data_IF_438914844154
#
_entry.id   IF_438914844154
#
_cell.length_a   1.000
_cell.length_b   1.000
_cell.length_c   1.000
_cell.angle_alpha   90.00
_cell.angle_beta   90.00
_cell.angle_gamma   90.00
#
_symmetry.space_group_name_H-M   'P 1'
#
loop_
_entity.id
_entity.type
_entity.pdbx_description
1 polymer ?
#
# COMPACT_ATOMS: atom_id res chain seq x y z
N UNK A 1 -26.91 -24.22 30.79
CA UNK A 1 -25.35 -23.78 30.46
C UNK A 1 -24.94 -25.41 31.17
N UNK A 2 -24.19 -26.27 30.25
CA UNK A 2 -23.31 -27.47 30.52
C UNK A 2 -21.96 -27.32 31.25
N UNK A 3 -22.10 -27.70 32.00
CA UNK A 3 -20.25 -27.40 32.55
C UNK A 3 -18.85 -28.32 31.93
N UNK A 4 -19.65 -29.04 30.89
CA UNK A 4 -18.69 -29.64 29.81
C UNK A 4 -18.30 -29.29 28.84
N UNK A 5 -17.08 -28.75 28.40
CA UNK A 5 -16.47 -28.28 27.14
C UNK A 5 -16.17 -29.56 26.60
N UNK A 6 -16.71 -29.35 24.94
CA UNK A 6 -15.91 -30.44 24.35
C UNK A 6 -15.07 -30.61 23.67
N UNK A 7 -14.16 -31.21 23.78
CA UNK A 7 -13.18 -31.51 23.54
C UNK A 7 -12.23 -30.97 22.08
N UNK A 8 -11.21 -30.60 21.69
CA UNK A 8 -11.30 -29.87 20.91
C UNK A 8 -10.88 -30.25 19.48
N UNK A 9 -12.30 -29.82 18.80
CA UNK A 9 -12.25 -30.16 17.56
C UNK A 9 -11.49 -29.56 16.95
N UNK A 10 -10.57 -30.12 15.77
CA UNK A 10 -9.65 -29.78 14.66
C UNK A 10 -10.52 -28.33 14.08
N UNK A 11 -10.32 -26.76 14.92
CA UNK A 11 -10.75 -25.50 14.50
C UNK A 11 -10.30 -25.24 13.05
N UNK A 12 -10.83 -25.63 11.81
CA UNK A 12 -10.14 -25.43 10.52
C UNK A 12 -10.75 -23.78 10.01
N UNK A 13 -11.66 -23.42 11.27
CA UNK A 13 -12.69 -22.04 10.57
C UNK A 13 -11.95 -21.15 12.09
N UNK A 14 -11.93 -20.08 11.49
CA UNK A 14 -11.53 -19.12 12.71
C UNK A 14 -13.13 -18.99 13.21
N UNK A 15 -13.30 -18.92 14.74
CA UNK A 15 -13.44 -19.06 15.63
C UNK A 15 -13.14 -17.81 17.38
N UNK A 16 -14.61 -17.39 17.33
CA UNK A 16 -14.71 -16.50 18.68
C UNK A 16 -15.31 -17.07 19.87
N UNK A 17 -14.87 -16.61 20.89
CA UNK A 17 -15.77 -17.17 21.75
C UNK A 17 -16.27 -16.05 22.34
N UNK A 18 -17.57 -16.11 22.98
CA UNK A 18 -18.48 -15.02 23.60
C UNK A 18 -18.82 -15.47 24.99
N UNK A 19 -18.48 -14.87 25.76
CA UNK A 19 -18.16 -15.35 27.39
C UNK A 19 -19.19 -14.21 28.50
N UNK A 20 -20.09 -14.46 29.14
CA UNK A 20 -20.48 -13.65 29.87
C UNK A 20 -19.88 -13.37 31.37
N UNK A 21 -19.25 -12.28 31.97
CA UNK A 21 -18.56 -12.01 32.69
C UNK A 21 -19.19 -12.68 34.13
N UNK A 22 -20.44 -12.93 34.38
CA UNK A 22 -21.47 -13.08 35.55
C UNK A 22 -20.70 -15.00 35.52
N UNK A 23 -20.32 -15.73 34.71
CA UNK A 23 -19.79 -17.01 34.97
C UNK A 23 -18.41 -16.53 35.60
N UNK A 24 -17.72 -16.08 35.45
CA UNK A 24 -16.66 -15.82 35.80
C UNK A 24 -16.77 -15.92 37.33
N UNK A 25 -17.68 -15.33 38.15
CA UNK A 25 -17.79 -15.57 39.57
C UNK A 25 -17.78 -17.37 39.67
N UNK A 26 -18.12 -17.99 39.40
CA UNK A 26 -18.92 -19.36 39.53
C UNK A 26 -17.67 -19.79 39.52
N UNK A 27 -17.04 -20.25 40.90
CA UNK A 27 -16.22 -21.52 41.46
C UNK A 27 -15.97 -22.87 40.36
N UNK A 28 -16.86 -23.15 39.67
CA UNK A 28 -17.47 -24.59 38.78
C UNK A 28 -17.13 -23.60 37.56
N UNK A 29 -16.70 -22.54 37.09
CA UNK A 29 -16.14 -22.10 35.50
C UNK A 29 -14.67 -22.99 35.33
N UNK A 30 -14.11 -23.25 34.83
CA UNK A 30 -12.88 -23.77 34.77
C UNK A 30 -12.50 -23.32 33.20
N UNK A 31 -13.76 -22.45 32.31
CA UNK A 31 -13.04 -22.62 30.79
C UNK A 31 -12.26 -21.33 30.80
N UNK A 32 -11.93 -20.47 31.38
CA UNK A 32 -10.94 -19.59 31.57
C UNK A 32 -9.47 -20.20 30.86
N UNK A 33 -9.22 -21.12 31.77
CA UNK A 33 -7.68 -21.50 31.70
C UNK A 33 -8.13 -22.54 29.98
N UNK A 34 -9.23 -22.83 29.66
CA UNK A 34 -9.78 -23.87 28.33
C UNK A 34 -9.51 -22.83 27.47
N UNK A 35 -10.22 -21.90 27.04
CA UNK A 35 -9.92 -20.61 26.34
C UNK A 35 -8.81 -20.15 25.98
N UNK A 36 -8.07 -19.70 27.07
CA UNK A 36 -6.80 -19.56 27.36
C UNK A 36 -5.57 -20.06 26.23
N UNK A 37 -5.73 -21.54 27.15
CA UNK A 37 -5.04 -22.97 25.98
C UNK A 37 -5.48 -22.88 24.73
N UNK A 38 -7.21 -22.52 23.99
CA UNK A 38 -7.38 -22.66 22.65
C UNK A 38 -6.51 -21.68 22.05
N UNK A 39 -6.06 -20.18 22.60
CA UNK A 39 -6.03 -19.22 21.65
C UNK A 39 -7.12 -18.73 21.51
N UNK A 40 -8.62 -19.06 21.71
CA UNK A 40 -9.44 -18.12 21.18
C UNK A 40 -9.78 -17.02 21.62
N UNK A 41 -9.88 -15.97 20.55
CA UNK A 41 -10.03 -14.64 21.08
C UNK A 41 -11.80 -14.55 21.96
N UNK A 42 -11.88 -13.67 22.71
CA UNK A 42 -13.09 -13.73 23.79
C UNK A 42 -13.92 -11.99 23.51
N UNK A 43 -14.93 -11.73 23.55
CA UNK A 43 -15.42 -11.58 23.02
C UNK A 43 -16.80 -11.44 24.73
N UNK A 44 -16.66 -10.37 25.74
CA UNK A 44 -17.14 -10.72 27.18
C UNK A 44 -18.34 -10.06 26.99
N UNK A 45 -19.66 -10.11 27.57
CA UNK A 45 -20.38 -9.86 27.92
C UNK A 45 -20.83 -9.36 29.18
N UNK A 46 -21.10 -8.10 29.80
CA UNK A 46 -20.94 -7.61 30.94
C UNK A 46 -21.99 -7.10 30.85
N UNK A 47 -22.44 -6.76 32.39
CA UNK A 47 -23.83 -6.34 32.84
C UNK A 47 -23.30 -4.66 33.64
N UNK A 48 -24.07 -4.01 32.99
CA UNK A 48 -24.11 -2.27 32.73
C UNK A 48 -23.69 -1.79 34.24
N UNK A 49 -24.37 -2.45 35.61
CA UNK A 49 -24.19 -2.12 36.66
C UNK A 49 -22.88 -2.52 37.62
N UNK A 50 -21.67 -3.00 36.50
CA UNK A 50 -20.53 -3.28 37.06
C UNK A 50 -19.52 -1.84 36.40
N UNK A 51 -19.80 -1.10 37.04
CA UNK A 51 -18.74 0.12 37.29
C UNK A 51 -17.27 0.14 37.04
N UNK A 52 -17.31 0.87 36.01
CA UNK A 52 -15.34 0.95 35.95
C UNK A 52 -14.08 0.82 36.85
N UNK A 53 -14.28 0.02 37.79
CA UNK A 53 -13.28 -0.29 38.24
C UNK A 53 -12.32 -1.32 37.73
N UNK A 54 -11.05 -0.73 37.37
CA UNK A 54 -9.64 -1.43 36.82
C UNK A 54 -9.69 -2.96 37.74
N UNK A 55 -10.17 -2.98 38.45
CA UNK A 55 -9.65 -4.02 39.36
C UNK A 55 -10.20 -5.39 38.75
N UNK A 56 -11.61 -4.83 38.14
CA UNK A 56 -12.43 -6.27 37.98
C UNK A 56 -12.44 -6.27 36.22
N UNK A 57 -11.49 -5.49 35.15
CA UNK A 57 -11.03 -5.22 34.08
C UNK A 57 -9.92 -5.98 33.85
N UNK A 58 -9.27 -6.53 33.83
CA UNK A 58 -7.79 -6.52 33.26
C UNK A 58 -7.49 -6.59 31.91
N UNK A 59 -6.64 -6.45 31.22
CA UNK A 59 -6.22 -5.26 30.05
C UNK A 59 -7.09 -6.51 28.72
N UNK A 60 -7.25 -8.00 28.97
CA UNK A 60 -7.37 -9.09 28.47
C UNK A 60 -9.24 -8.37 27.98
N UNK A 61 -9.79 -8.15 28.63
CA UNK A 61 -11.39 -7.70 28.27
C UNK A 61 -11.72 -6.50 27.69
N UNK A 62 -10.76 -6.09 26.94
CA UNK A 62 -10.73 -5.12 25.74
C UNK A 62 -11.62 -5.00 25.04
N UNK A 63 -12.52 -6.40 24.72
CA UNK A 63 -13.98 -6.53 23.55
C UNK A 63 -15.30 -7.10 24.52
N UNK A 64 -15.99 -5.84 24.94
CA UNK A 64 -17.22 -6.23 25.31
C UNK A 64 -18.56 -5.23 25.00
N UNK A 65 -19.02 -6.31 25.43
CA UNK A 65 -20.89 -5.96 25.08
C UNK A 65 -21.34 -6.13 25.92
N UNK A 66 -22.58 -4.98 26.55
CA UNK A 66 -23.56 -5.00 27.64
C UNK A 66 -24.26 -5.72 27.14
N UNK A 67 -24.83 -6.01 28.09
CA UNK A 67 -26.49 -7.49 28.09
C UNK A 67 -26.95 -6.95 27.41
N UNK A 68 -27.54 -5.89 26.61
CA UNK A 68 -28.70 -5.64 26.01
C UNK A 68 -28.25 -5.47 24.62
N UNK A 69 -27.31 -6.13 24.11
CA UNK A 69 -26.80 -5.82 23.18
C UNK A 69 -27.67 -6.64 21.28
N UNK A 70 -27.18 -5.67 20.36
CA UNK A 70 -28.24 -5.75 18.64
C UNK A 70 -27.07 -6.53 18.38
N UNK A 71 -27.73 -7.45 17.12
CA UNK A 71 -26.93 -7.98 16.20
C UNK A 71 -25.92 -7.02 15.46
N UNK A 72 -26.57 -5.68 15.48
CA UNK A 72 -25.64 -4.89 15.08
C UNK A 72 -23.87 -4.30 15.41
N UNK A 73 -24.21 -4.07 17.05
CA UNK A 73 -22.85 -4.15 17.83
C UNK A 73 -22.24 -5.28 17.65
N UNK A 74 -22.50 -6.58 18.18
CA UNK A 74 -21.56 -7.93 17.80
C UNK A 74 -20.94 -7.69 16.70
N UNK A 75 -21.70 -6.98 15.46
CA UNK A 75 -21.03 -7.46 14.15
C UNK A 75 -20.04 -6.46 13.90
N UNK A 76 -20.60 -5.25 14.42
CA UNK A 76 -18.91 -4.16 14.92
C UNK A 76 -18.10 -4.70 15.32
N UNK A 77 -18.35 -4.87 16.08
CA UNK A 77 -17.04 -5.54 17.34
C UNK A 77 -16.73 -6.89 16.89
N UNK A 78 -17.35 -8.00 16.37
CA UNK A 78 -16.74 -9.29 15.40
C UNK A 78 -15.89 -8.53 14.21
N UNK A 79 -16.03 -6.75 13.81
CA UNK A 79 -15.35 -6.96 11.95
C UNK A 79 -13.73 -6.11 12.76
N UNK A 80 -14.23 -5.27 14.03
CA UNK A 80 -13.28 -4.85 15.02
C UNK A 80 -11.87 -5.86 15.23
N UNK A 81 -12.49 -6.80 16.09
CA UNK A 81 -11.71 -7.88 16.32
C UNK A 81 -11.08 -8.94 15.25
N UNK A 82 -11.85 -9.38 14.40
CA UNK A 82 -11.55 -9.25 13.12
C UNK A 82 -9.77 -8.74 12.91
N UNK A 83 -10.27 -7.27 12.09
CA UNK A 83 -9.05 -6.59 12.00
C UNK A 83 -8.42 -6.62 12.89
N UNK A 84 -8.31 -6.72 14.16
CA UNK A 84 -6.99 -6.67 15.06
C UNK A 84 -6.33 -8.05 14.93
N UNK A 85 -7.07 -9.05 14.62
CA UNK A 85 -6.23 -10.53 14.78
C UNK A 85 -5.84 -10.65 13.33
N UNK A 86 -6.73 -9.97 12.12
CA UNK A 86 -6.11 -10.32 10.43
C UNK A 86 -4.52 -9.16 10.78
N UNK A 87 -4.53 -8.33 11.82
CA UNK A 87 -3.15 -7.60 12.29
C UNK A 87 -2.31 -8.09 13.06
N UNK A 88 -2.45 -9.16 13.87
CA UNK A 88 -1.88 -9.87 14.63
C UNK A 88 -1.28 -11.50 14.04
N UNK A 89 -2.15 -11.78 12.83
CA UNK A 89 -1.84 -12.82 11.82
C UNK A 89 -1.06 -12.18 11.02
N UNK A 90 -1.27 -11.54 10.57
CA UNK A 90 -0.23 -10.49 9.87
C UNK A 90 1.40 -10.61 10.51
N UNK A 91 1.26 -10.14 11.61
CA UNK A 91 2.14 -10.09 12.75
C UNK A 91 2.92 -11.28 13.21
N UNK A 92 2.49 -12.56 13.27
CA UNK A 92 2.74 -13.65 13.23
C UNK A 92 3.40 -14.06 12.02
N UNK A 93 4.83 -14.88 12.02
CA UNK A 93 5.62 -14.95 11.13
C UNK A 93 5.03 -16.21 10.24
N UNK A 94 4.14 -15.87 9.25
CA UNK A 94 4.20 -16.48 8.29
C UNK A 94 5.72 -17.02 7.84
N UNK A 95 5.86 -18.22 7.63
CA UNK A 95 7.23 -18.53 7.10
C UNK A 95 6.53 -18.19 5.64
N UNK A 96 6.38 -17.71 5.16
CA UNK A 96 6.03 -17.05 3.61
C UNK A 96 7.11 -18.00 2.75
N UNK A 97 6.45 -18.88 2.14
CA UNK A 97 7.10 -19.77 1.47
C UNK A 97 8.28 -19.34 0.69
N UNK A 98 9.52 -19.79 0.51
CA UNK A 98 10.81 -19.72 -0.17
C UNK A 98 10.35 -18.94 -1.50
N UNK A 99 11.38 -17.57 -1.95
CA UNK A 99 11.03 -16.95 -2.93
C UNK A 99 11.58 -17.86 -4.27
N UNK A 100 10.39 -17.98 -5.46
CA UNK A 100 10.77 -18.88 -6.33
C UNK A 100 12.14 -17.78 -6.93
N UNK A 101 13.29 -18.68 -7.23
CA UNK A 101 14.20 -17.94 -8.30
C UNK A 101 14.46 -19.41 -9.24
N UNK A 102 14.05 -19.69 -9.96
CA UNK A 102 14.77 -20.40 -11.15
C UNK A 102 15.59 -19.89 -11.73
N UNK A 103 15.76 -18.52 -12.38
CA UNK A 103 16.95 -17.75 -13.21
C UNK A 103 17.65 -17.37 -12.60
N UNK A 104 18.70 -17.18 -13.13
CA UNK A 104 20.21 -16.83 -12.91
C UNK A 104 20.19 -15.45 -12.18
N UNK A 105 19.55 -14.76 -12.84
CA UNK A 105 19.17 -13.30 -12.68
C UNK A 105 19.05 -13.14 -11.49
N UNK A 106 17.52 -14.16 -10.95
CA UNK A 106 17.36 -13.95 -9.45
C UNK A 106 18.21 -14.80 -8.61
N UNK A 107 18.83 -15.22 -8.70
CA UNK A 107 19.37 -16.35 -7.86
C UNK A 107 20.62 -15.45 -7.77
N UNK A 108 21.14 -14.87 -8.70
CA UNK A 108 22.42 -13.28 -8.21
C UNK A 108 21.82 -12.16 -7.07
N UNK A 109 20.76 -12.22 -7.47
CA UNK A 109 20.06 -11.13 -6.47
C UNK A 109 19.76 -11.69 -5.13
N UNK A 110 19.35 -13.12 -5.08
CA UNK A 110 19.54 -13.98 -3.86
C UNK A 110 20.93 -14.03 -2.95
N UNK A 111 21.72 -13.84 -3.54
CA UNK A 111 23.08 -13.88 -3.46
C UNK A 111 23.46 -12.58 -2.60
N UNK A 112 22.87 -11.57 -3.48
CA UNK A 112 23.31 -10.23 -3.27
C UNK A 112 22.73 -10.01 -1.42
N UNK A 113 21.39 -10.53 -1.51
CA UNK A 113 19.91 -10.66 -0.56
C UNK A 113 21.04 -11.02 0.76
N UNK A 114 21.47 -12.27 0.51
CA UNK A 114 21.98 -13.34 1.90
C UNK A 114 23.23 -12.49 2.19
N UNK A 115 24.11 -11.73 1.17
CA UNK A 115 25.34 -11.02 1.47
C UNK A 115 25.39 -9.76 2.88
N UNK A 116 24.21 -9.01 1.94
CA UNK A 116 23.88 -7.77 3.04
C UNK A 116 22.73 -8.24 4.17
N UNK A 117 22.51 -9.10 4.43
CA UNK A 117 21.34 -9.30 5.27
C UNK A 117 21.53 -9.12 6.86
N UNK A 118 22.84 -9.50 6.93
CA UNK A 118 23.34 -8.93 8.82
C UNK A 118 23.94 -7.71 8.62
N UNK A 119 23.79 -6.75 7.69
CA UNK A 119 24.16 -5.23 7.40
C UNK A 119 23.75 -4.46 7.98
N UNK A 120 23.83 -3.47 8.99
CA UNK A 120 22.97 -2.54 9.45
C UNK A 120 23.21 -1.03 8.61
N UNK A 121 23.34 -0.92 7.51
CA UNK A 121 23.31 0.04 6.24
C UNK A 121 22.04 0.01 5.70
N UNK A 122 21.33 1.19 5.24
CA UNK A 122 20.06 1.17 4.61
C UNK A 122 20.64 0.48 2.99
N UNK A 123 19.25 0.03 3.03
CA UNK A 123 19.14 -0.55 1.69
C UNK A 123 18.00 -0.21 0.72
N UNK A 124 18.66 0.39 -0.86
CA UNK A 124 17.17 1.16 -1.85
C UNK A 124 17.19 -0.24 -3.00
N UNK A 125 15.97 -0.59 -2.93
CA UNK A 125 15.54 -1.35 -3.51
C UNK A 125 14.77 -0.81 -4.75
N UNK A 126 15.50 -0.93 -5.85
CA UNK A 126 14.92 -0.60 -6.91
C UNK A 126 14.03 -1.57 -8.03
N UNK A 127 12.75 -1.53 -8.55
CA UNK A 127 12.20 -2.40 -9.34
C UNK A 127 10.80 -2.04 -9.78
N UNK A 128 10.09 -2.63 -11.00
CA UNK A 128 8.83 -2.25 -11.41
C UNK A 128 7.77 -2.34 -10.46
N UNK A 129 6.32 -2.37 -10.59
CA UNK A 129 5.11 -2.23 -9.78
C UNK A 129 5.02 -4.16 -9.95
N UNK A 130 5.04 -4.77 -9.08
CA UNK A 130 4.71 -6.06 -8.76
C UNK A 130 5.55 -7.09 -9.22
N UNK A 131 6.64 -6.97 -9.22
CA UNK A 131 7.46 -7.69 -8.94
C UNK A 131 8.26 -8.25 -7.64
N UNK A 132 7.35 -7.64 -6.37
CA UNK A 132 8.43 -8.09 -5.43
C UNK A 132 8.84 -7.90 -4.32
N UNK A 133 9.16 -6.49 -4.53
CA UNK A 133 10.35 -5.41 -3.65
C UNK A 133 9.78 -5.24 -2.29
N UNK A 134 8.68 -5.66 -1.62
CA UNK A 134 7.96 -6.06 -0.22
C UNK A 134 8.97 -7.59 0.12
N UNK A 135 8.53 -8.03 -0.83
CA UNK A 135 8.98 -9.50 -0.49
C UNK A 135 11.06 -9.81 0.06
N UNK A 136 11.43 -9.25 -0.98
CA UNK A 136 13.24 -9.46 -0.86
C UNK A 136 13.14 -7.98 0.48
N UNK A 137 12.46 -7.12 0.92
CA UNK A 137 12.75 -6.38 2.23
C UNK A 137 12.44 -7.51 3.21
N UNK A 138 11.59 -8.19 3.34
CA UNK A 138 11.58 -9.23 4.59
C UNK A 138 12.37 -10.27 4.30
N UNK A 139 12.52 -10.65 3.06
CA UNK A 139 13.86 -11.88 3.08
C UNK A 139 15.18 -11.21 3.92
N UNK A 140 15.56 -9.90 3.01
CA UNK A 140 16.07 -9.11 4.32
C UNK A 140 16.52 -8.88 5.41
N UNK A 141 15.31 -9.03 6.10
CA UNK A 141 14.86 -8.98 7.90
C UNK A 141 15.30 -10.22 8.10
N UNK A 142 14.19 -11.59 7.23
CA UNK A 142 14.19 -12.76 8.04
C UNK A 142 15.52 -13.13 8.27
N UNK A 143 16.56 -12.94 7.66
CA UNK A 143 17.60 -13.72 7.50
C UNK A 143 18.70 -12.70 8.10
N UNK A 144 18.27 -11.48 8.53
CA UNK A 144 19.29 -10.56 9.44
C UNK A 144 19.62 -11.22 11.04
N UNK A 145 20.43 -10.96 11.63
CA UNK A 145 20.66 -11.16 12.96
C UNK A 145 19.46 -10.59 13.88
N UNK A 146 18.65 -9.88 13.66
CA UNK A 146 17.63 -8.99 14.17
C UNK A 146 16.48 -9.27 13.97
N UNK A 147 16.18 -10.48 13.66
CA UNK A 147 14.78 -11.05 12.92
C UNK A 147 13.78 -11.30 13.59
N UNK A 148 14.16 -11.28 14.83
CA UNK A 148 13.24 -11.30 15.95
C UNK A 148 12.63 -9.68 16.28
N UNK A 149 13.47 -9.07 15.71
CA UNK A 149 12.32 -7.43 16.01
C UNK A 149 11.16 -7.23 14.63
N UNK A 150 10.86 -5.89 15.02
CA UNK A 150 10.01 -5.50 14.46
C UNK A 150 10.18 -5.42 13.00
N UNK A 151 9.07 -5.59 12.23
CA UNK A 151 9.51 -5.62 10.62
C UNK A 151 7.96 -4.70 10.30
N UNK A 152 8.11 -3.11 10.37
CA UNK A 152 7.34 -2.11 9.94
C UNK A 152 7.74 -1.56 8.88
N UNK A 153 6.74 -1.76 7.44
CA UNK A 153 5.79 -1.96 6.42
C UNK A 153 5.09 -0.50 5.62
N UNK A 154 5.54 0.96 5.44
CA UNK A 154 4.75 1.33 5.33
C UNK A 154 4.90 1.62 3.65
N UNK A 155 3.85 2.29 2.81
CA UNK A 155 3.59 2.90 1.83
C UNK A 155 3.50 4.13 1.68
N UNK A 156 4.83 4.82 1.49
CA UNK A 156 4.64 6.22 1.27
C UNK A 156 4.31 6.93 0.37
N UNK A 157 3.15 6.18 -0.92
CA UNK A 157 2.17 7.39 -1.59
C UNK A 157 0.37 6.87 -0.96
N UNK A 158 0.58 5.68 0.40
CA UNK A 158 -0.75 5.64 0.47
C UNK A 158 -0.89 6.88 2.08
N UNK A 159 -0.18 7.70 2.65
CA UNK A 159 -0.33 8.49 3.54
C UNK A 159 -0.49 10.20 2.87
N UNK A 160 -2.03 10.08 3.68
CA UNK A 160 -2.49 11.68 2.91
C UNK A 160 -1.37 12.28 3.83
N UNK A 161 -1.06 13.94 3.03
CA UNK A 161 -0.39 14.94 3.61
C UNK A 161 -0.29 14.83 4.95
N UNK A 162 -1.55 15.60 5.34
CA UNK A 162 -1.68 15.87 7.34
C UNK A 162 -1.84 14.83 7.53
N UNK A 163 -1.47 14.03 7.46
CA UNK A 163 -1.27 12.89 8.31
C UNK A 163 0.17 12.24 8.50
N UNK A 164 0.84 12.12 7.43
CA UNK A 164 2.37 11.91 7.45
C UNK A 164 2.93 12.13 9.17
N UNK A 165 3.05 13.40 9.60
CA UNK A 165 3.49 13.38 10.90
C UNK A 165 3.72 12.82 12.26
N UNK A 166 1.92 12.92 12.18
CA UNK A 166 1.37 11.71 13.40
C UNK A 166 1.39 10.35 12.87
N UNK A 167 1.80 9.77 11.56
CA UNK A 167 2.03 8.42 11.72
C UNK A 167 3.44 8.05 11.42
N UNK A 168 4.23 8.71 10.74
CA UNK A 168 6.10 8.83 11.37
C UNK A 168 6.52 8.96 12.52
N UNK A 169 5.97 10.18 13.10
CA UNK A 169 6.69 10.62 14.28
C UNK A 169 5.79 9.94 15.84
N UNK A 170 4.71 9.99 15.05
CA UNK A 170 3.89 9.60 16.30
C UNK A 170 3.22 11.40 17.10
N UNK A 171 2.58 11.05 17.90
CA UNK A 171 1.82 12.27 19.29
C UNK A 171 1.44 12.28 20.57
N UNK A 172 2.15 13.32 21.42
CA UNK A 172 1.60 13.29 22.64
C UNK A 172 0.03 13.21 22.66
N UNK A 173 -0.06 13.16 23.87
CA UNK A 173 -1.64 13.04 24.22
C UNK A 173 -1.76 14.76 24.32
N UNK A 174 -3.32 15.15 23.60
CA UNK A 174 -3.34 16.47 23.29
C UNK A 174 -2.22 17.17 21.88
N UNK A 175 -2.17 16.41 21.69
CA UNK A 175 -1.31 17.18 20.62
C UNK A 175 -1.58 18.00 19.41
N UNK A 176 -2.70 17.45 19.16
CA UNK A 176 -4.26 18.19 18.17
C UNK A 176 -5.38 17.92 18.43
N UNK A 177 -6.61 18.35 17.98
CA UNK A 177 -7.89 18.03 18.23
C UNK A 177 -8.61 16.65 17.75
N UNK A 178 -8.64 16.01 18.78
CA UNK A 178 -8.82 14.07 18.59
C UNK A 178 -8.08 13.55 18.86
N UNK A 179 -6.37 14.31 19.46
CA UNK A 179 -5.23 13.36 20.28
C UNK A 179 -5.50 12.93 21.78
N UNK A 180 -6.84 12.00 21.79
CA UNK A 180 -7.18 11.38 23.15
C UNK A 180 -5.62 10.49 23.80
N UNK A 181 -5.06 9.88 23.19
CA UNK A 181 -3.72 9.48 23.68
C UNK A 181 -2.74 9.74 23.05
N UNK A 182 -1.46 9.31 23.55
CA UNK A 182 -0.15 9.00 23.15
C UNK A 182 0.05 8.15 21.71
N UNK A 183 0.43 7.81 20.89
CA UNK A 183 0.56 7.47 19.61
C UNK A 183 2.22 7.36 19.62
N UNK A 184 2.65 5.83 19.32
CA UNK A 184 4.01 6.20 18.60
C UNK A 184 3.79 5.54 17.37
N UNK A 185 5.23 6.67 16.68
CA UNK A 185 5.08 6.63 15.21
C UNK A 185 5.99 5.49 14.60
N UNK A 186 5.52 5.12 13.17
CA UNK A 186 6.53 4.25 13.11
C UNK A 186 8.40 4.10 13.17
N UNK A 187 8.83 5.35 13.53
CA UNK A 187 9.87 5.13 13.39
C UNK A 187 10.14 4.84 14.68
N UNK A 188 9.54 5.12 16.04
CA UNK A 188 9.51 4.01 17.45
C UNK A 188 9.28 3.05 16.87
N UNK A 189 8.09 2.82 16.21
CA UNK A 189 7.71 1.25 16.45
C UNK A 189 8.62 0.45 15.59
N UNK A 190 9.54 0.83 14.58
CA UNK A 190 10.54 -0.36 14.30
C UNK A 190 11.93 -0.35 14.58
N UNK A 191 11.79 0.33 15.99
CA UNK A 191 13.06 0.28 16.68
C UNK A 191 13.02 -1.20 17.30
N UNK A 192 14.57 -1.12 16.99
CA UNK A 192 15.44 -2.85 17.13
C UNK A 192 14.91 -3.78 16.21
N UNK A 193 14.34 -3.32 15.06
CA UNK A 193 14.25 -4.03 13.58
C UNK A 193 14.38 -3.16 12.18
N UNK A 194 13.53 -3.38 11.58
CA UNK A 194 13.44 -3.17 10.06
C UNK A 194 12.42 -2.50 9.98
N UNK A 195 12.43 -0.35 9.56
CA UNK A 195 11.72 -0.31 8.67
C UNK A 195 11.18 -0.41 6.99
N UNK A 196 10.75 -0.42 6.84
CA UNK A 196 10.11 -0.77 5.22
C UNK A 196 9.36 0.37 4.42
N UNK A 197 9.90 1.30 3.73
CA UNK A 197 9.60 2.44 3.07
C UNK A 197 9.00 1.66 1.52
N UNK A 198 7.79 1.22 1.20
CA UNK A 198 7.79 1.30 -0.34
C UNK A 198 7.29 2.58 -0.91
N UNK A 199 7.59 2.96 -2.01
CA UNK A 199 7.79 3.98 -3.04
C UNK A 199 8.13 5.31 -2.62
N UNK A 200 9.20 5.08 -2.09
CA UNK A 200 10.03 6.18 -1.28
C UNK A 200 10.01 7.97 -2.36
N UNK A 201 9.93 7.43 -3.44
CA UNK A 201 10.20 8.93 -4.39
C UNK A 201 8.79 9.13 -4.73
N UNK A 202 7.87 8.78 -4.18
CA UNK A 202 6.83 9.99 -4.11
C UNK A 202 6.38 10.27 -2.80
N UNK A 203 7.47 10.94 -1.88
CA UNK A 203 7.44 11.59 -0.63
C UNK A 203 8.06 13.27 -1.27
N UNK A 204 6.74 13.79 -1.26
CA UNK A 204 6.77 15.40 -0.99
C UNK A 204 8.56 15.81 -0.44
N UNK A 205 8.93 17.17 -1.15
CA UNK A 205 10.51 17.87 -0.24
C UNK A 205 10.73 17.92 0.94
N UNK A 206 9.58 18.32 2.04
CA UNK A 206 9.25 18.56 2.76
C UNK A 206 9.38 17.46 3.90
N UNK A 207 8.63 16.24 3.32
CA UNK A 207 9.08 14.91 4.75
C UNK A 207 9.96 14.31 3.99
N UNK A 208 10.66 14.57 3.02
CA UNK A 208 12.25 14.43 2.66
C UNK A 208 13.32 14.37 4.07
N UNK A 209 13.21 16.13 4.10
CA UNK A 209 13.95 16.99 5.07
C UNK A 209 13.39 15.72 6.03
N UNK A 210 12.30 15.68 6.64
CA UNK A 210 12.75 15.08 8.23
C UNK A 210 12.84 13.49 7.96
N UNK A 211 12.78 12.88 6.90
CA UNK A 211 13.19 11.29 6.85
C UNK A 211 14.43 11.73 7.22
N UNK A 212 15.12 12.79 6.56
CA UNK A 212 17.09 12.76 6.51
C UNK A 212 17.37 13.32 8.01
N UNK A 213 16.34 14.16 8.58
CA UNK A 213 16.88 14.58 10.03
C UNK A 213 17.03 12.82 10.82
N UNK A 214 16.03 12.27 10.61
CA UNK A 214 15.74 10.82 11.51
C UNK A 214 17.17 9.77 11.50
N UNK A 215 17.16 10.12 10.24
CA UNK A 215 18.38 9.69 9.65
C UNK A 215 19.76 9.64 10.17
N UNK A 216 19.94 10.45 10.04
CA UNK A 216 21.65 11.70 10.73
C UNK A 216 21.62 11.71 11.78
N UNK A 217 20.60 11.86 12.96
CA UNK A 217 20.57 12.17 14.37
C UNK A 217 20.40 10.85 15.51
N UNK A 218 19.50 9.74 14.63
CA UNK A 218 18.99 8.66 15.17
C UNK A 218 17.78 9.11 16.26
N UNK A 219 17.47 10.22 16.24
CA UNK A 219 16.13 10.17 17.02
C UNK A 219 14.97 11.09 16.75
N UNK A 220 13.94 10.77 17.40
CA UNK A 220 12.38 11.20 16.69
C UNK A 220 11.78 11.92 18.15
N UNK A 221 11.14 13.48 17.76
CA UNK A 221 10.57 13.84 18.82
C UNK A 221 9.20 14.08 18.34
N UNK A 222 7.90 13.08 19.18
CA UNK A 222 6.45 13.14 18.69
C UNK A 222 5.75 14.54 18.48
N UNK A 223 5.04 14.71 17.89
CA UNK A 223 4.37 16.16 17.60
C UNK A 223 3.38 16.05 19.06
N UNK A 224 3.82 18.06 19.57
CA UNK A 224 3.22 18.13 20.65
C UNK A 224 4.24 17.83 22.05
N UNK A 225 5.55 17.60 21.85
CA UNK A 225 6.44 16.66 22.67
C UNK A 225 7.81 17.87 22.09
N UNK A 226 8.78 17.82 23.36
CA UNK A 226 10.07 18.38 22.72
C UNK A 226 11.20 17.52 23.47
N UNK A 227 10.31 16.11 23.61
CA UNK A 227 11.24 14.84 24.36
C UNK A 227 11.86 14.21 23.45
N UNK A 228 13.09 14.55 23.08
CA UNK A 228 13.72 13.15 22.02
C UNK A 228 13.95 12.03 22.31
N UNK A 229 13.12 10.83 21.14
CA UNK A 229 13.28 9.48 22.05
C UNK A 229 14.35 9.09 20.95
N UNK A 230 15.18 8.08 21.29
CA UNK A 230 16.08 7.49 20.37
C UNK A 230 15.38 6.31 19.60
N UNK A 231 15.83 6.23 18.34
CA UNK A 231 15.42 5.19 17.25
C UNK A 231 16.73 4.11 16.55
N UNK A 232 16.25 3.00 16.80
CA UNK A 232 17.44 2.12 16.06
C UNK A 232 17.03 1.11 15.24
N UNK A 233 16.58 1.46 14.06
CA UNK A 233 16.48 0.32 12.61
C UNK A 233 17.19 -0.03 11.74
N UNK A 234 17.12 -0.50 10.81
CA UNK A 234 17.74 -0.97 9.96
C UNK A 234 16.61 -0.33 8.76
N UNK A 235 16.81 0.70 7.90
CA UNK A 235 16.23 1.17 6.92
C UNK A 235 16.29 0.34 5.74
N UNK A 236 15.04 -0.01 4.91
CA UNK A 236 14.88 -0.47 3.54
C UNK A 236 14.00 -0.07 3.07
N UNK A 237 14.47 1.28 2.02
CA UNK A 237 13.54 1.40 1.14
C UNK A 237 12.84 0.91 -0.48
N UNK A 238 12.08 1.12 -0.93
CA UNK A 238 11.70 0.82 -2.42
C UNK A 238 11.34 1.96 -3.31
N UNK A 239 11.30 1.31 -4.77
CA UNK A 239 10.81 2.88 -5.69
C UNK A 239 10.72 1.69 -6.80
N UNK A 240 10.06 2.24 -7.71
CA UNK A 240 10.00 1.83 -9.29
C UNK A 240 10.52 3.21 -9.95
N UNK A 241 10.52 4.35 -9.33
CA UNK A 241 11.28 5.70 -10.28
C UNK A 241 12.55 5.26 -10.03
N UNK A 242 12.88 6.36 -11.10
CA UNK A 242 14.20 6.48 -10.83
C UNK A 242 14.57 7.98 -10.28
N UNK A 243 15.22 7.82 -9.13
CA UNK A 243 15.64 8.65 -8.15
C UNK A 243 16.68 9.31 -8.91
N UNK A 244 18.25 9.27 -9.42
CA UNK A 244 18.62 9.68 -10.01
C UNK A 244 18.35 11.39 -10.90
N UNK A 245 17.16 10.63 -11.74
CA UNK A 245 16.27 11.57 -12.28
C UNK A 245 14.80 12.70 -11.83
N UNK A 246 14.67 12.32 -10.82
CA UNK A 246 14.23 13.06 -9.87
C UNK A 246 15.11 13.80 -8.48
N UNK A 247 16.16 13.74 -8.25
CA UNK A 247 16.99 14.48 -7.84
C UNK A 247 17.58 15.51 -9.15
N UNK A 248 17.96 15.39 -10.60
CA UNK A 248 18.07 16.18 -11.28
C UNK A 248 16.79 17.13 -11.87
N UNK A 249 16.05 16.75 -11.26
CA UNK A 249 14.43 17.41 -11.54
C UNK A 249 13.86 18.50 -10.15
N UNK A 250 14.87 18.40 -9.28
CA UNK A 250 14.64 18.81 -8.07
C UNK A 250 13.08 18.34 -7.53
N UNK A 251 12.59 17.12 -7.62
CA UNK A 251 12.05 16.27 -6.92
C UNK A 251 12.46 15.27 -5.56
N UNK A 252 13.63 15.30 -5.79
CA UNK A 252 13.84 14.32 -4.60
C UNK A 252 15.58 14.81 -4.40
N UNK A 253 15.99 15.24 -3.00
CA UNK A 253 16.85 15.67 -2.15
C UNK A 253 18.10 14.96 -2.36
N UNK A 254 19.20 15.09 -2.91
CA UNK A 254 20.88 14.46 -3.43
C UNK A 254 20.98 13.97 -2.30
N UNK A 255 20.89 14.43 -0.98
CA UNK A 255 21.23 13.86 0.56
C UNK A 255 20.74 12.75 0.73
N UNK A 256 19.54 13.20 1.09
CA UNK A 256 18.36 12.08 1.25
C UNK A 256 19.06 10.31 -0.01
N UNK A 257 18.89 11.11 -0.98
CA UNK A 257 19.50 9.79 -1.72
C UNK A 257 20.50 9.46 -1.57
N UNK A 258 21.93 9.79 -1.11
CA UNK A 258 22.95 9.06 -0.94
C UNK A 258 23.19 8.68 0.32
N UNK A 259 22.06 8.93 1.37
CA UNK A 259 21.97 8.16 2.89
C UNK A 259 21.07 6.75 2.54
N UNK A 260 20.36 7.01 1.25
CA UNK A 260 19.73 5.87 1.21
C UNK A 260 20.43 4.87 0.51
N UNK A 261 20.59 5.02 -0.65
CA UNK A 261 20.99 4.13 -1.84
C UNK A 261 22.94 3.86 -0.82
N UNK A 262 23.15 3.73 0.06
CA UNK A 262 24.01 2.59 0.57
C UNK A 262 24.10 1.46 -0.40
N UNK A 263 23.67 0.85 -0.47
CA UNK A 263 23.15 -0.44 -1.30
C UNK A 263 22.17 -0.46 -2.28
N UNK A 264 22.57 -0.51 -2.92
CA UNK A 264 21.54 -0.68 -3.98
C UNK A 264 21.23 -2.25 -4.43
N UNK A 265 20.02 -2.62 -4.56
CA UNK A 265 19.29 -3.51 -5.15
C UNK A 265 18.77 -3.55 -6.23
N UNK A 266 18.60 -4.23 -7.24
CA UNK A 266 17.80 -3.94 -8.57
C UNK A 266 16.59 -5.65 -8.99
N UNK A 267 15.72 -5.76 -8.60
CA UNK A 267 15.09 -6.52 -8.89
C UNK A 267 14.35 -6.94 -10.53
N UNK A 268 14.77 -7.71 -11.23
CA UNK A 268 14.46 -7.87 -12.34
C UNK A 268 13.13 -8.04 -12.31
N UNK A 269 12.74 -7.49 -13.48
CA UNK A 269 11.25 -8.07 -14.25
C UNK A 269 10.98 -9.06 -14.77
N UNK A 270 9.36 -9.78 -14.53
CA UNK A 270 9.31 -10.84 -14.69
C UNK A 270 9.93 -10.96 -16.02
N UNK A 271 9.78 -10.47 -17.68
CA UNK A 271 10.19 -10.58 -18.60
C UNK A 271 11.72 -10.80 -18.59
N UNK A 272 12.73 -10.45 -17.50
CA UNK A 272 14.43 -11.05 -17.26
C UNK A 272 14.36 -11.65 -16.80
N UNK A 273 13.12 -12.03 -16.10
CA UNK A 273 13.57 -13.60 -15.33
C UNK A 273 13.10 -14.62 -16.31
N UNK A 274 12.48 -14.80 -17.21
CA UNK A 274 12.31 -15.51 -18.32
C UNK A 274 11.23 -16.59 -17.89
N UNK A 275 11.08 -17.75 -19.09
CA UNK A 275 9.70 -18.31 -18.91
C UNK A 275 9.69 -19.46 -18.23
N UNK A 276 10.48 -19.90 -17.89
CA UNK A 276 11.35 -21.00 -16.90
C UNK A 276 10.67 -20.37 -15.47
N UNK A 277 11.15 -19.15 -14.92
CA UNK A 277 10.28 -18.53 -13.88
C UNK A 277 8.93 -18.24 -13.84
N UNK A 278 8.02 -17.79 -14.82
CA UNK A 278 6.65 -17.55 -15.05
C UNK A 278 6.46 -18.76 -14.47
N UNK A 279 6.52 -19.61 -15.53
CA UNK A 279 5.93 -21.32 -15.26
C UNK A 279 6.07 -21.80 -14.06
N UNK A 280 7.19 -21.29 -13.30
CA UNK A 280 7.43 -21.85 -11.90
C UNK A 280 6.82 -21.01 -10.74
N UNK A 281 6.57 -19.77 -10.93
CA UNK A 281 5.76 -18.97 -10.47
C UNK A 281 3.85 -19.20 -10.19
N UNK A 282 3.48 -19.40 -11.40
CA UNK A 282 2.75 -19.83 -11.93
C UNK A 282 1.98 -21.15 -10.71
N UNK A 283 2.56 -22.28 -11.16
CA UNK A 283 2.60 -23.60 -10.40
C UNK A 283 2.03 -23.27 -8.52
N UNK A 284 3.63 -22.57 -8.30
CA UNK A 284 3.41 -22.08 -6.98
C UNK A 284 2.23 -21.41 -6.50
N UNK A 285 1.88 -20.17 -7.31
CA UNK A 285 0.37 -19.50 -7.18
C UNK A 285 -0.53 -20.45 -7.01
N UNK A 286 -0.93 -21.40 -8.29
CA UNK A 286 -2.06 -22.22 -8.20
C UNK A 286 -1.98 -23.30 -7.34
N UNK A 287 -0.71 -24.08 -6.44
CA UNK A 287 -1.21 -24.58 -5.31
C UNK A 287 -1.11 -23.69 -4.10
N UNK A 288 -0.75 -22.54 -4.13
CA UNK A 288 -1.39 -21.79 -2.62
C UNK A 288 -2.94 -21.31 -2.81
N UNK A 289 -3.38 -21.67 -4.08
CA UNK A 289 -4.95 -21.31 -4.12
C UNK A 289 -5.38 -22.69 -3.91
N UNK A 290 -4.75 -23.80 -3.80
CA UNK A 290 -5.22 -24.93 -3.35
C UNK A 290 -5.73 -26.24 -4.34
N UNK A 291 -5.28 -25.47 -5.79
CA UNK A 291 -4.80 -26.18 -7.02
C UNK A 291 -3.81 -27.29 -6.78
N UNK A 292 -4.25 -28.13 -6.19
CA UNK A 292 -2.32 -29.36 -5.93
C UNK A 292 -2.35 -30.19 -7.36
N UNK A 293 -3.28 -30.02 -8.72
CA UNK A 293 -3.02 -30.67 -9.58
C UNK A 293 -1.97 -30.34 -10.86
N UNK A 294 -1.43 -30.89 -11.19
CA UNK A 294 -0.23 -30.44 -12.38
C UNK A 294 -1.11 -29.46 -13.16
N UNK A 295 -0.70 -28.04 -13.63
CA UNK A 295 -1.71 -27.72 -15.08
C UNK A 295 -0.98 -27.68 -16.12
N UNK A 296 -1.80 -28.05 -17.09
CA UNK A 296 -1.36 -28.88 -18.45
C UNK A 296 -0.36 -28.12 -19.49
N UNK A 297 0.52 -28.77 -19.86
CA UNK A 297 1.27 -28.08 -20.65
C UNK A 297 0.97 -27.41 -21.74
N UNK A 298 -0.11 -26.91 -22.52
CA UNK A 298 -0.51 -25.31 -22.79
C UNK A 298 -0.70 -24.75 -21.93
N UNK A 299 -1.19 -24.80 -20.62
CA UNK A 299 -1.20 -23.59 -19.78
C UNK A 299 0.17 -23.05 -19.22
N UNK A 300 0.95 -23.58 -19.15
CA UNK A 300 2.02 -23.06 -18.79
C UNK A 300 3.30 -22.77 -19.76
N UNK A 301 2.88 -23.42 -21.37
CA UNK A 301 3.18 -22.50 -22.50
C UNK A 301 2.54 -21.16 -22.64
N UNK A 302 1.13 -20.91 -22.18
CA UNK A 302 0.67 -19.88 -22.74
C UNK A 302 0.68 -19.04 -21.97
N UNK A 303 0.88 -19.04 -20.26
CA UNK A 303 2.00 -18.50 -19.47
C UNK A 303 2.89 -17.96 -19.34
N UNK A 304 4.08 -18.74 -20.13
CA UNK A 304 5.54 -18.34 -20.46
C UNK A 304 5.75 -17.48 -21.15
N UNK A 305 4.74 -17.30 -22.39
CA UNK A 305 4.90 -16.47 -23.86
C UNK A 305 3.53 -15.43 -23.60
N UNK A 306 3.49 -15.81 -22.66
CA UNK A 306 2.10 -13.70 -22.17
C UNK A 306 3.11 -12.96 -21.36
N UNK A 307 3.40 -11.56 -21.97
CA UNK A 307 3.74 -10.29 -21.45
C UNK A 307 2.92 -10.06 -19.92
N UNK A 308 3.64 -9.61 -18.83
CA UNK A 308 2.62 -8.97 -17.95
C UNK A 308 3.56 -7.81 -17.57
N UNK A 309 2.69 -7.14 -17.80
CA UNK A 309 3.31 -5.22 -17.52
C UNK A 309 2.88 -5.63 -15.94
N UNK A 310 2.14 -5.98 -15.34
CA UNK A 310 2.25 -6.33 -13.46
C UNK A 310 2.65 -6.65 -12.91
N UNK A 311 3.79 -7.72 -13.45
CA UNK A 311 4.95 -8.33 -13.51
C UNK A 311 4.24 -9.62 -12.08
N UNK A 312 4.33 -9.88 -10.93
CA UNK A 312 4.15 -11.06 -10.15
C UNK A 312 2.82 -10.39 -10.00
N UNK A 313 2.54 -9.56 -9.21
CA UNK A 313 1.10 -9.62 -8.93
C UNK A 313 -0.18 -9.50 -10.08
N UNK A 314 -0.21 -9.06 -11.91
CA UNK A 314 -0.25 -9.43 -12.74
C UNK A 314 -0.89 -11.24 -12.59
N UNK A 315 0.36 -11.49 -12.60
CA UNK A 315 0.34 -13.07 -12.46
C UNK A 315 -0.23 -13.66 -11.67
N UNK A 316 -0.12 -13.52 -10.32
CA UNK A 316 -0.66 -14.02 -9.33
C UNK A 316 -2.58 -13.52 -9.60
N UNK A 317 -3.03 -12.47 -10.53
CA UNK A 317 -4.28 -12.32 -10.33
C UNK A 317 -4.68 -13.43 -11.58
N UNK A 318 -3.91 -13.70 -12.65
CA UNK A 318 -4.00 -14.80 -13.47
C UNK A 318 -4.42 -15.73 -12.77
N UNK A 319 -3.58 -16.30 -12.17
CA UNK A 319 -3.47 -17.83 -11.59
C UNK A 319 -5.29 -18.04 -10.43
N UNK A 320 -5.38 -16.74 -10.00
CA UNK A 320 -6.93 -16.61 -8.99
C UNK A 320 -7.80 -17.01 -9.92
N UNK A 321 -8.08 -16.65 -10.91
CA UNK A 321 -8.86 -16.83 -11.91
C UNK A 321 -8.89 -18.13 -12.54
N UNK A 322 -7.21 -18.27 -13.23
CA UNK A 322 -8.13 -19.98 -13.24
C UNK A 322 -8.45 -20.89 -12.46
N UNK A 323 -7.25 -20.69 -11.42
CA UNK A 323 -7.83 -21.60 -10.10
C UNK A 323 -9.21 -21.58 -9.35
N UNK A 324 -9.90 -20.45 -9.69
CA UNK A 324 -11.51 -20.24 -9.57
C UNK A 324 -12.51 -21.14 -10.73
N UNK A 325 -12.00 -20.95 -12.30
CA UNK A 325 -12.22 -21.59 -12.85
C UNK A 325 -11.85 -23.12 -12.86
N UNK A 326 -10.93 -24.02 -12.60
CA UNK A 326 -10.75 -24.89 -12.13
C UNK A 326 -11.62 -25.68 -11.56
N UNK A 327 -12.16 -24.82 -10.31
CA UNK A 327 -12.61 -25.29 -8.96
C UNK A 327 -13.83 -25.36 -9.08
N UNK A 328 -14.52 -24.31 -10.21
CA UNK A 328 -16.12 -24.42 -10.59
C UNK A 328 -16.50 -25.78 -11.54
N UNK A 329 -15.32 -25.66 -12.10
CA UNK A 329 -15.81 -26.56 -13.86
C UNK A 329 -15.19 -28.41 -13.14
N UNK A 330 -14.50 -27.97 -12.00
CA UNK A 330 -13.39 -29.18 -11.90
C UNK A 330 -12.82 -30.27 -13.02
N UNK A 331 -12.27 -28.87 -13.83
CA UNK A 331 -11.81 -29.31 -15.09
C UNK A 331 -11.10 -28.21 -15.63
N UNK A 332 -9.66 -28.45 -16.59
CA UNK A 332 -9.40 -27.38 -17.26
C UNK A 332 -9.83 -27.24 -18.64
N UNK A 333 -10.52 -25.88 -18.53
CA UNK A 333 -11.72 -25.35 -19.48
C UNK A 333 -10.67 -24.74 -20.56
N UNK A 334 -10.19 -25.01 -21.70
CA UNK A 334 -9.21 -24.12 -22.54
C UNK A 334 -10.18 -22.71 -22.86
N UNK A 335 -11.28 -23.03 -23.74
CA UNK A 335 -12.05 -21.82 -24.36
C UNK A 335 -12.35 -20.54 -23.15
N UNK A 336 -12.41 -20.80 -21.39
CA UNK A 336 -12.87 -19.95 -21.01
C UNK A 336 -11.45 -19.64 -19.77
N UNK A 337 -10.35 -20.50 -20.34
CA UNK A 337 -9.03 -20.19 -19.66
C UNK A 337 -8.60 -18.98 -20.33
N UNK A 338 -8.03 -19.46 -21.95
CA UNK A 338 -8.25 -18.52 -22.77
C UNK A 338 -8.74 -16.96 -22.68
N UNK A 339 -9.74 -16.71 -22.66
CA UNK A 339 -10.15 -15.58 -22.26
C UNK A 339 -9.48 -14.77 -21.31
N UNK A 340 -9.11 -15.60 -20.10
CA UNK A 340 -8.53 -14.77 -19.44
C UNK A 340 -6.98 -13.98 -19.72
N UNK A 341 -6.55 -14.59 -20.46
CA UNK A 341 -5.11 -14.26 -21.21
C UNK A 341 -5.58 -13.13 -22.32
N UNK A 342 -6.93 -13.43 -23.29
CA UNK A 342 -7.17 -12.63 -24.17
C UNK A 342 -7.32 -10.90 -23.23
N UNK A 343 -8.17 -11.17 -22.40
CA UNK A 343 -8.10 -9.89 -21.48
C UNK A 343 -7.21 -9.35 -21.13
N UNK A 344 -5.70 -9.69 -21.20
CA UNK A 344 -4.87 -9.31 -20.68
C UNK A 344 -3.83 -8.48 -21.85
N UNK A 345 -4.58 -9.21 -22.95
CA UNK A 345 -3.69 -8.22 -24.53
C UNK A 345 -4.36 -7.03 -24.34
N UNK A 346 -5.32 -6.33 -24.05
CA UNK A 346 -5.79 -5.37 -24.15
C UNK A 346 -5.39 -4.41 -23.12
N UNK A 347 -4.54 -3.17 -23.66
CA UNK A 347 -3.32 -2.18 -23.19
C UNK A 347 -4.50 -1.21 -22.34
N UNK A 348 -3.92 -1.25 -21.02
CA UNK A 348 -4.56 -0.98 -19.37
C UNK A 348 -4.90 0.90 -20.52
N UNK A 349 -4.17 1.35 -21.62
CA UNK A 349 -4.60 2.81 -22.17
C UNK A 349 -5.36 2.48 -23.27
N UNK A 350 -6.20 1.65 -23.65
CA UNK A 350 -6.73 1.43 -24.46
C UNK A 350 -8.28 1.82 -23.69
N UNK A 351 -8.87 3.25 -23.48
CA UNK A 351 -10.14 3.31 -23.70
C UNK A 351 -10.99 2.38 -24.79
N UNK A 352 -12.16 1.98 -24.54
CA UNK A 352 -12.45 1.28 -25.43
C UNK A 352 -12.91 2.03 -26.55
N UNK A 353 -12.13 1.49 -27.69
CA UNK A 353 -12.66 2.42 -29.05
C UNK A 353 -13.45 2.07 -28.99
N UNK A 354 -14.94 1.04 -28.71
CA UNK A 354 -16.34 0.97 -28.71
C UNK A 354 -17.48 1.69 -28.69
N UNK A 355 -17.05 2.49 -27.68
CA UNK A 355 -18.23 3.38 -27.32
C UNK A 355 -18.32 5.11 -27.16
N UNK A 356 -17.10 5.02 -28.12
CA UNK A 356 -16.96 6.69 -28.61
C UNK A 356 -16.97 6.08 -30.21
N UNK A 357 -18.57 6.25 -30.23
CA UNK A 357 -19.01 7.03 -31.48
C UNK A 357 -18.80 7.85 -31.42
N UNK A 358 -17.64 7.90 -33.00
CA UNK A 358 -17.20 9.47 -33.23
C UNK A 358 -18.37 10.10 -33.24
N UNK A 359 -18.15 10.98 -32.15
CA UNK A 359 -18.47 12.46 -32.06
C UNK A 359 -17.59 12.90 -32.41
N UNK A 360 -17.82 12.87 -33.67
CA UNK A 360 -17.49 14.31 -34.69
C UNK A 360 -17.12 15.47 -33.59
N UNK A 361 -16.21 16.26 -33.50
CA UNK A 361 -16.26 17.27 -33.10
C UNK A 361 -17.06 17.93 -33.52
N UNK A 362 -18.20 18.58 -32.62
CA UNK A 362 -19.54 18.88 -32.52
C UNK A 362 -19.15 20.20 -33.58
N UNK A 363 -19.61 20.55 -35.12
CA UNK A 363 -18.85 21.17 -36.02
C UNK A 363 -19.50 22.42 -35.48
N UNK A 364 -18.61 23.74 -34.86
CA UNK A 364 -18.57 24.75 -34.37
C UNK A 364 -19.66 25.00 -34.86
N UNK A 365 -20.92 25.73 -34.51
CA UNK A 365 -21.79 27.02 -35.38
C UNK A 365 -20.98 27.95 -35.88
N UNK A 366 -21.51 28.57 -36.96
CA UNK A 366 -20.93 29.45 -37.51
C UNK A 366 -20.55 30.59 -36.59
N UNK A 367 -21.30 30.90 -35.88
CA UNK A 367 -20.76 31.61 -34.93
C UNK A 367 -19.96 31.87 -33.62
N UNK A 368 -19.59 30.15 -33.59
CA UNK A 368 -18.67 29.61 -32.63
C UNK A 368 -17.18 29.96 -33.83
N UNK A 369 -17.41 29.59 -34.71
CA UNK A 369 -16.35 29.04 -35.74
C UNK A 369 -15.54 30.94 -35.76
N UNK A 370 -16.31 32.00 -35.89
CA UNK A 370 -16.20 33.31 -36.34
C UNK A 370 -15.69 33.74 -34.71
N UNK A 371 -16.11 33.24 -33.53
CA UNK A 371 -15.30 33.59 -32.14
C UNK A 371 -14.23 33.08 -31.84
N UNK A 372 -13.93 31.87 -32.57
CA UNK A 372 -12.79 30.87 -32.40
C UNK A 372 -11.55 31.92 -33.34
N UNK A 373 -11.62 32.35 -34.30
CA UNK A 373 -11.06 32.86 -35.39
C UNK A 373 -10.38 34.54 -34.59
N UNK A 374 -11.54 34.90 -33.96
CA UNK A 374 -11.44 36.84 -33.54
C UNK A 374 -10.44 35.95 -32.31
N UNK A 375 -10.42 35.29 -31.56
CA UNK A 375 -9.95 34.69 -29.98
C UNK A 375 -8.39 34.28 -30.59
N UNK A 376 -8.19 33.66 -31.73
CA UNK A 376 -7.12 33.22 -32.12
C UNK A 376 -6.18 34.35 -32.62
N UNK A 377 -6.95 35.30 -33.30
CA UNK A 377 -5.89 36.47 -34.01
C UNK A 377 -5.25 37.14 -32.74
N UNK A 378 -6.28 37.61 -31.89
CA UNK A 378 -6.14 38.76 -30.96
C UNK A 378 -4.46 37.63 -29.70
N UNK A 379 -4.67 36.31 -29.49
CA UNK A 379 -3.72 35.27 -29.23
C UNK A 379 -3.03 35.85 -29.88
N UNK A 380 -2.37 35.82 -31.21
CA UNK A 380 -1.65 36.09 -32.19
C UNK A 380 -1.04 37.27 -32.13
N UNK A 381 -1.66 38.42 -32.21
CA UNK A 381 -1.06 39.46 -32.23
C UNK A 381 -0.39 39.81 -30.75
N UNK A 382 -0.91 39.35 -29.75
CA UNK A 382 0.13 39.62 -28.56
C UNK A 382 0.88 38.44 -28.01
N UNK A 383 1.19 37.68 -28.93
CA UNK A 383 1.85 37.06 -28.84
C UNK A 383 1.89 35.86 -27.54
N UNK A 384 0.72 35.52 -27.73
CA UNK A 384 -0.48 34.39 -26.49
C UNK A 384 -0.19 34.92 -25.12
N UNK A 385 0.31 35.93 -25.16
CA UNK A 385 -0.08 36.83 -23.76
C UNK A 385 -1.47 36.77 -23.36
N UNK A 386 -1.77 36.03 -22.37
CA UNK A 386 -3.47 36.04 -21.82
C UNK A 386 -3.79 37.98 -21.13
N UNK A 387 -3.10 38.09 -20.70
CA UNK A 387 -3.21 39.35 -20.11
C UNK A 387 -3.43 40.72 -20.58
N UNK A 388 -2.51 40.65 -21.98
CA UNK A 388 -2.80 41.55 -23.17
C UNK A 388 -3.85 41.33 -24.07
N UNK A 389 -4.17 40.24 -24.14
CA UNK A 389 -5.04 39.48 -25.35
C UNK A 389 -6.30 39.60 -24.73
N UNK A 390 -6.91 39.74 -23.26
CA UNK A 390 -7.97 39.64 -22.68
C UNK A 390 -8.47 41.33 -22.56
N UNK A 391 -7.22 42.29 -22.32
CA UNK A 391 -7.17 43.54 -22.64
C UNK A 391 -7.89 44.16 -23.81
N UNK A 392 -7.30 43.09 -25.06
CA UNK A 392 -7.21 43.69 -25.73
C UNK A 392 -8.92 43.53 -27.06
N UNK A 393 -9.11 42.57 -26.28
CA UNK A 393 -10.64 41.92 -26.19
C UNK A 393 -11.64 42.56 -25.75
N UNK A 394 -11.17 43.37 -24.74
CA UNK A 394 -12.10 43.70 -23.53
C UNK A 394 -12.91 42.96 -22.97
N UNK A 395 -12.19 41.72 -22.54
CA UNK A 395 -12.72 40.45 -21.49
C UNK A 395 -11.95 40.45 -20.42
N UNK A 396 -12.19 39.60 -19.10
CA UNK A 396 -11.71 39.08 -18.34
C UNK A 396 -10.67 38.43 -18.49
N UNK A 397 -9.25 38.19 -17.56
CA UNK A 397 -8.66 36.99 -17.79
C UNK A 397 -9.20 35.73 -17.63
N UNK A 398 -10.13 35.83 -16.86
CA UNK A 398 -11.14 34.45 -16.48
C UNK A 398 -11.90 33.95 -18.00
N UNK A 399 -12.48 35.00 -18.14
CA UNK A 399 -13.58 34.90 -19.54
C UNK A 399 -13.16 34.65 -21.02
N UNK A 400 -11.46 35.09 -20.76
CA UNK A 400 -10.71 34.47 -21.90
C UNK A 400 -10.20 33.37 -21.58
N UNK A 401 -9.85 32.62 -20.41
CA UNK A 401 -9.68 31.19 -20.34
C UNK A 401 -10.88 30.53 -20.32
N UNK A 402 -12.11 30.63 -20.05
CA UNK A 402 -13.21 29.93 -20.11
C UNK A 402 -13.90 29.76 -21.61
N UNK A 403 -13.26 30.98 -22.30
CA UNK A 403 -13.89 30.93 -24.03
C UNK A 403 -12.29 30.33 -24.93
N UNK A 404 -10.83 30.25 -24.45
CA UNK A 404 -10.38 29.12 -24.96
C UNK A 404 -10.74 27.58 -24.65
N UNK A 405 -10.92 27.70 -23.44
CA UNK A 405 -11.28 26.28 -22.93
C UNK A 405 -12.25 25.50 -23.73
N UNK A 406 -13.46 26.69 -24.45
CA UNK A 406 -14.88 26.17 -24.21
C UNK A 406 -14.14 26.11 -26.36
N UNK A 407 -13.13 26.97 -27.02
CA UNK A 407 -13.24 26.82 -28.18
C UNK A 407 -11.84 26.03 -28.41
N UNK A 408 -11.52 25.21 -27.76
CA UNK A 408 -10.27 24.05 -27.61
C UNK A 408 -8.83 25.03 -28.60
N UNK A 409 -8.67 26.36 -28.17
CA UNK A 409 -7.21 26.87 -28.38
C UNK A 409 -6.67 26.37 -27.08
N UNK A 410 -5.42 25.27 -28.18
CA UNK A 410 -4.51 24.66 -27.01
C UNK A 410 -3.54 25.80 -26.50
N UNK A 411 -3.40 25.36 -24.57
CA UNK A 411 -2.16 26.58 -24.28
C UNK A 411 -1.12 26.11 -24.75
N UNK A 412 -0.78 27.06 -26.37
CA UNK A 412 1.08 27.12 -26.58
C UNK A 412 2.48 26.97 -25.30
N UNK A 413 3.18 25.80 -25.96
CA UNK A 413 4.52 26.08 -24.96
C UNK A 413 5.25 27.22 -24.75
N UNK A 414 5.29 27.95 -23.71
CA UNK A 414 5.52 28.99 -23.84
C UNK A 414 5.21 29.88 -22.67
N UNK A 415 5.80 29.99 -21.51
CA UNK A 415 5.46 30.93 -20.30
C UNK A 415 7.10 31.06 -19.63
N UNK A 416 7.78 32.58 -20.06
CA UNK A 416 8.23 33.04 -19.08
C UNK A 416 7.52 33.33 -17.57
N UNK A 417 7.81 32.69 -16.32
CA UNK A 417 7.57 32.95 -15.22
C UNK A 417 7.82 34.31 -15.01
N UNK A 418 6.65 35.34 -14.98
CA UNK A 418 6.96 36.91 -14.94
C UNK A 418 6.20 36.46 -12.87
N UNK A 419 7.44 37.32 -12.13
CA UNK A 419 7.34 38.13 -10.98
C UNK A 419 6.02 38.13 -10.22
N UNK A 420 5.78 38.17 -8.93
CA UNK A 420 5.34 38.53 -8.30
C UNK A 420 6.34 39.45 -7.80
N UNK A 421 5.73 41.04 -7.67
CA UNK A 421 6.31 42.49 -7.44
C UNK A 421 5.29 42.77 -6.25
N UNK A 422 5.73 43.09 -5.31
CA UNK A 422 5.05 43.42 -3.75
C UNK A 422 4.66 44.93 -4.43
N UNK A 423 3.77 45.68 -3.93
CA UNK A 423 3.41 46.50 -3.76
C UNK A 423 2.85 46.87 -2.67
N UNK A 424 3.34 47.28 -1.50
CA UNK A 424 2.81 47.96 0.07
C UNK A 424 2.51 49.02 -0.47
N UNK A 425 1.63 49.60 -0.36
CA UNK A 425 1.26 50.58 0.45
C UNK A 425 -0.15 50.70 1.50
#
# INVERSE_FOLDING_TARGET
AGTAFPPPRDLARPAVALVSVSVMGDKRFSGYDWLAAQGLPVIWVAAEARGRDPRYYPPEYSYTLPLTFTTADLRKLLYELLGTLNQLNRAAPRREQPLIAVSATMRDLLAEVDMYADCRSNVLIHGETGVGKERIARLLHEQAAWFDGPFVAVNCGAIPEGLFEAHFFGHAKGAFTGAIGAHKGYFEQASGGTLFLDEIGDLPLYQQVKLLRVLEQNTVTRLGSTVEVPVDFRLVAATNKDLRVLVGQDEFRADLYYRLAVIELRIPNLEQRGPQEKAAIFRALLQRLGVEEEPPQWLLERVSRTRYEGNVRELSNVAERVAIVRRQLQAWDPPRIERIFDQLAEPLHSAPASAAARVEPAAFTDAERAERERVLAALDANGWRRQDTAHTLGISRKVLWEKMRKLQLGTGQGEPADGLAETTM
#
